data_IF_257987333672
#
_entry.id   IF_257987333672
#
_cell.length_a   1.000
_cell.length_b   1.000
_cell.length_c   1.000
_cell.angle_alpha   90.00
_cell.angle_beta   90.00
_cell.angle_gamma   90.00
#
_symmetry.space_group_name_H-M   'P 1'
#
loop_
_entity.id
_entity.type
_entity.pdbx_description
1 polymer ?
#
# COMPACT_ATOMS: atom_id res chain seq x y z
N UNK A 1 18.92 -2.97 -37.71
CA UNK A 1 18.72 -1.97 -36.67
C UNK A 1 19.91 -0.75 -36.72
N UNK A 2 20.22 0.02 -36.24
CA UNK A 2 21.17 1.37 -36.18
C UNK A 2 21.82 0.99 -34.94
N UNK A 3 23.17 0.44 -34.59
CA UNK A 3 23.70 0.43 -33.14
C UNK A 3 23.96 1.51 -32.63
N UNK A 4 23.67 2.74 -33.04
CA UNK A 4 24.01 4.10 -32.06
C UNK A 4 22.21 4.32 -31.80
N UNK A 5 21.49 3.34 -32.55
CA UNK A 5 20.15 3.75 -31.92
C UNK A 5 19.71 2.95 -30.74
N UNK A 6 20.75 1.46 -30.88
CA UNK A 6 20.07 0.36 -29.65
C UNK A 6 20.66 1.08 -28.54
N UNK A 7 22.21 1.32 -28.29
CA UNK A 7 23.02 2.08 -27.33
C UNK A 7 22.34 3.04 -26.94
N UNK A 8 21.83 4.30 -27.77
CA UNK A 8 20.63 5.07 -26.92
C UNK A 8 19.52 4.26 -26.78
N UNK A 9 19.03 3.56 -26.91
CA UNK A 9 17.58 2.91 -26.36
C UNK A 9 18.25 1.91 -25.22
N UNK A 10 19.47 1.78 -24.98
CA UNK A 10 19.94 0.75 -23.42
C UNK A 10 20.04 2.09 -22.64
N UNK A 11 20.80 3.41 -22.88
CA UNK A 11 21.01 4.14 -22.16
C UNK A 11 20.05 5.16 -21.36
N UNK A 12 18.71 5.13 -21.90
CA UNK A 12 17.32 5.63 -21.76
C UNK A 12 16.74 4.59 -20.58
N UNK A 13 16.78 3.45 -21.15
CA UNK A 13 16.43 2.31 -19.94
C UNK A 13 16.95 2.33 -18.94
N UNK A 14 18.32 2.76 -18.80
CA UNK A 14 18.89 2.82 -17.62
C UNK A 14 18.62 3.86 -16.98
N UNK A 15 19.00 4.93 -17.52
CA UNK A 15 18.68 6.24 -16.97
C UNK A 15 17.08 6.24 -15.87
N UNK A 16 16.40 5.96 -16.83
CA UNK A 16 14.48 5.38 -16.38
C UNK A 16 14.63 4.47 -15.13
N UNK A 17 15.27 3.44 -15.08
CA UNK A 17 15.43 2.69 -13.93
C UNK A 17 15.91 3.50 -12.56
N UNK A 18 17.41 4.42 -13.05
CA UNK A 18 17.96 4.39 -11.60
C UNK A 18 16.95 5.47 -11.03
N UNK A 19 16.57 6.20 -12.34
CA UNK A 19 15.54 7.66 -11.32
C UNK A 19 14.66 7.09 -10.70
N UNK A 20 13.81 5.70 -11.04
CA UNK A 20 12.64 4.88 -10.34
C UNK A 20 13.02 4.67 -8.97
N UNK A 21 14.27 3.93 -9.06
CA UNK A 21 15.08 3.50 -7.79
C UNK A 21 15.55 4.37 -6.83
N UNK A 22 15.51 5.36 -7.32
CA UNK A 22 15.82 6.38 -6.31
C UNK A 22 14.50 6.92 -6.08
N UNK A 23 13.71 7.09 -6.69
CA UNK A 23 12.17 7.78 -6.10
C UNK A 23 11.72 6.39 -5.36
N UNK A 24 12.17 5.29 -5.22
CA UNK A 24 11.54 4.30 -4.99
C UNK A 24 12.03 4.17 -3.38
N UNK A 25 13.60 4.56 -3.61
CA UNK A 25 13.97 4.46 -2.04
C UNK A 25 14.15 5.46 -1.17
N UNK A 26 13.58 7.17 -1.71
CA UNK A 26 13.28 7.78 -1.41
C UNK A 26 12.15 8.12 -0.56
N UNK A 27 10.94 7.46 -0.95
CA UNK A 27 9.58 7.07 -0.69
C UNK A 27 9.38 6.18 0.57
N UNK A 28 10.74 5.06 0.12
CA UNK A 28 10.76 3.83 1.50
C UNK A 28 11.55 4.67 2.42
N UNK A 29 12.19 5.61 2.57
CA UNK A 29 12.75 6.71 3.42
C UNK A 29 11.79 6.95 4.30
N UNK A 30 10.91 7.96 3.24
CA UNK A 30 9.48 8.93 4.13
C UNK A 30 8.57 7.83 5.06
N UNK A 31 8.35 6.66 4.48
CA UNK A 31 7.70 5.65 4.75
C UNK A 31 7.94 5.15 6.15
N UNK A 32 9.48 5.26 6.55
CA UNK A 32 10.19 4.67 7.59
C UNK A 32 10.22 5.41 8.25
N UNK A 33 10.56 7.09 7.98
CA UNK A 33 10.47 8.27 8.92
C UNK A 33 8.85 8.17 9.22
N UNK A 34 7.68 7.99 8.45
CA UNK A 34 6.53 7.91 8.91
C UNK A 34 6.38 7.06 9.73
N UNK A 35 7.37 5.53 9.75
CA UNK A 35 6.92 4.74 10.69
C UNK A 35 7.52 4.75 12.36
N UNK A 36 8.13 6.25 12.28
CA UNK A 36 8.30 6.70 13.44
C UNK A 36 6.56 7.31 13.93
N UNK A 37 6.05 6.35 14.68
CA UNK A 37 4.94 7.02 15.44
C UNK A 37 4.89 8.17 15.84
N UNK A 38 4.10 8.49 14.44
CA UNK A 38 3.68 9.81 14.41
C UNK A 38 2.64 10.19 16.04
N UNK A 39 2.66 10.93 16.91
CA UNK A 39 1.21 11.35 17.62
C UNK A 39 0.02 10.74 17.07
N UNK A 40 -0.64 9.86 16.98
CA UNK A 40 -2.08 9.15 16.65
C UNK A 40 -2.78 10.76 16.58
N UNK A 41 -2.97 12.01 16.09
CA UNK A 41 -3.99 12.91 15.40
C UNK A 41 -5.36 12.31 15.86
N UNK A 42 -5.75 11.77 16.57
CA UNK A 42 -7.47 12.15 16.64
C UNK A 42 -8.39 10.91 15.73
N UNK A 43 -8.69 10.08 16.07
CA UNK A 43 -9.80 9.23 16.39
C UNK A 43 -9.69 7.94 16.80
N UNK A 44 -10.53 7.99 18.01
CA UNK A 44 -10.97 6.92 19.14
C UNK A 44 -10.39 5.19 18.27
N UNK A 45 -9.40 4.93 19.34
CA UNK A 45 -9.31 3.62 19.88
C UNK A 45 -10.11 3.25 20.40
N UNK A 46 -11.28 2.35 20.07
CA UNK A 46 -12.18 1.65 21.05
C UNK A 46 -10.82 0.17 20.83
N UNK A 47 -10.57 -0.19 22.38
CA UNK A 47 -10.56 -1.71 22.78
C UNK A 47 -10.46 -2.41 21.01
N UNK A 48 -9.14 -3.18 20.71
CA UNK A 48 -9.02 -4.41 20.31
C UNK A 48 -10.28 -4.41 19.08
N UNK A 49 -10.20 -3.99 18.22
CA UNK A 49 -10.78 -3.82 16.98
C UNK A 49 -10.69 -5.73 16.33
N UNK A 50 -11.91 -6.25 16.57
CA UNK A 50 -11.37 -7.82 15.74
C UNK A 50 -11.55 -7.96 14.68
N UNK A 51 -11.96 -6.76 13.85
CA UNK A 51 -11.43 -6.29 12.49
C UNK A 51 -10.26 -6.52 11.98
N UNK A 52 -9.58 -5.36 13.01
CA UNK A 52 -7.69 -5.39 12.37
C UNK A 52 -7.51 -7.13 12.30
N UNK A 53 -7.74 -7.87 13.54
CA UNK A 53 -7.89 -9.15 13.54
C UNK A 53 -7.48 -10.03 12.35
N UNK A 54 -9.54 -10.08 11.70
CA UNK A 54 -9.69 -10.48 10.22
C UNK A 54 -8.70 -10.17 9.43
N UNK A 55 -8.39 -8.72 9.34
CA UNK A 55 -7.71 -7.88 8.25
C UNK A 55 -6.21 -8.24 8.13
N UNK A 56 -5.60 -8.32 9.25
CA UNK A 56 -4.30 -9.17 9.17
C UNK A 56 -4.13 -10.40 8.54
N UNK A 57 -5.17 -11.56 9.55
CA UNK A 57 -5.02 -13.37 8.76
C UNK A 57 -5.40 -12.88 7.24
N UNK A 58 -6.19 -12.40 6.43
CA UNK A 58 -6.42 -12.11 5.23
C UNK A 58 -5.12 -11.43 4.68
N UNK A 59 -4.49 -10.31 5.07
CA UNK A 59 -2.94 -9.96 4.55
C UNK A 59 -2.21 -11.15 4.89
N UNK A 60 -1.60 -11.69 5.60
CA UNK A 60 -0.65 -12.50 6.34
C UNK A 60 -0.98 -14.21 5.02
N UNK A 61 -2.09 -14.23 4.47
CA UNK A 61 -2.66 -15.44 3.18
C UNK A 61 -1.97 -15.12 1.48
N UNK A 62 -1.81 -13.47 1.66
CA UNK A 62 -1.87 -12.67 0.42
C UNK A 62 -2.65 -13.73 -0.66
N UNK A 63 -1.76 -14.31 -1.79
CA UNK A 63 -2.41 -14.19 -2.85
C UNK A 63 -4.11 -15.46 -2.84
N UNK A 64 -3.75 -16.01 -1.47
CA UNK A 64 -4.59 -16.80 -1.46
C UNK A 64 -5.73 -16.50 -0.53
N UNK A 65 -6.05 -15.52 -0.06
CA UNK A 65 -7.14 -14.67 0.50
C UNK A 65 -7.66 -13.83 -0.57
N UNK A 66 -7.17 -13.69 -1.91
CA UNK A 66 -8.02 -13.23 -3.02
C UNK A 66 -9.22 -14.44 -3.61
N UNK A 67 -9.46 -15.86 -2.95
CA UNK A 67 -10.20 -16.69 -3.60
C UNK A 67 -10.65 -17.05 -2.25
N UNK A 68 -10.65 -16.32 -1.05
CA UNK A 68 -11.25 -17.01 0.32
C UNK A 68 -12.78 -15.96 0.41
N UNK A 69 -13.60 -16.43 0.52
CA UNK A 69 -14.93 -15.53 0.44
C UNK A 69 -15.16 -14.65 1.93
N UNK A 70 -14.59 -15.19 3.29
CA UNK A 70 -14.34 -14.88 4.23
C UNK A 70 -13.55 -13.41 4.41
N UNK A 71 -12.29 -13.49 3.25
CA UNK A 71 -11.47 -12.36 3.41
C UNK A 71 -11.91 -11.45 2.19
N UNK A 72 -12.51 -11.82 1.24
CA UNK A 72 -13.36 -10.42 0.08
C UNK A 72 -14.34 -10.31 1.05
N UNK A 73 -15.34 -10.92 1.94
CA UNK A 73 -16.38 -10.01 2.55
C UNK A 73 -15.97 -8.61 4.19
N UNK A 74 -14.22 -9.11 4.51
CA UNK A 74 -13.92 -8.74 5.47
C UNK A 74 -13.53 -7.52 4.66
N UNK A 75 -12.89 -7.27 3.69
CA UNK A 75 -12.48 -6.14 2.90
C UNK A 75 -13.33 -5.12 2.52
N UNK A 76 -14.24 -6.08 2.12
CA UNK A 76 -15.68 -5.30 1.46
C UNK A 76 -16.42 -4.48 3.02
N UNK A 77 -16.25 -5.34 4.15
CA UNK A 77 -16.74 -4.19 5.02
C UNK A 77 -15.92 -3.37 5.77
N UNK A 78 -14.85 -3.66 5.81
CA UNK A 78 -13.59 -2.53 6.48
C UNK A 78 -13.62 -1.16 5.08
N UNK A 79 -13.68 -1.38 4.00
CA UNK A 79 -13.69 -0.57 2.98
C UNK A 79 -15.06 0.26 3.00
N UNK A 80 -16.34 -0.42 3.50
CA UNK A 80 -17.50 0.31 3.64
C UNK A 80 -17.45 1.37 4.73
N UNK A 81 -16.85 0.50 6.37
CA UNK A 81 -16.68 1.36 7.45
C UNK A 81 -15.96 2.68 6.95
N UNK A 82 -14.97 2.60 6.05
CA UNK A 82 -13.94 4.04 5.77
C UNK A 82 -14.87 4.69 4.84
N UNK A 83 -15.21 4.03 3.98
CA UNK A 83 -16.31 5.09 3.20
C UNK A 83 -17.53 5.82 3.18
N UNK A 84 -18.27 4.98 4.26
CA UNK A 84 -19.23 5.63 4.62
C UNK A 84 -19.17 7.02 5.02
N UNK A 85 -19.80 8.03 4.37
CA UNK A 85 -19.65 8.98 4.25
C UNK A 85 -20.08 9.22 6.22
N UNK A 86 -19.59 9.94 6.59
CA UNK A 86 -20.02 10.91 7.89
C UNK A 86 -21.44 11.59 7.54
N UNK A 87 -22.39 10.83 7.80
CA UNK A 87 -24.21 11.44 7.80
C UNK A 87 -23.77 12.57 8.55
N UNK A 88 -23.81 14.22 7.46
CA UNK A 88 -23.92 15.37 8.41
C UNK A 88 -24.59 15.66 9.05
N UNK A 89 -24.18 15.39 10.51
CA UNK A 89 -24.62 15.81 12.02
C UNK A 89 -24.39 17.67 11.58
#
# INVERSE_FOLDING_TARGET
>A
MDSKMLARLTLVIVLSVAITAEAVHRAREDLSAATRPSPRTGSEMPRTDPMRGKLRRCQQMGEAATRDAECLATWQENRRRFLSPAEGR
#
